data_IF_229915426384
#
_entry.id   IF_229915426384
#
_cell.length_a   1.000
_cell.length_b   1.000
_cell.length_c   1.000
_cell.angle_alpha   90.00
_cell.angle_beta   90.00
_cell.angle_gamma   90.00
#
_symmetry.space_group_name_H-M   'P 1'
#
loop_
_entity.id
_entity.type
_entity.pdbx_description
1 polymer ?
#
# COMPACT_ATOMS: atom_id res chain seq x y z
N UNK A 1 1.76 -13.28 22.10
CA UNK A 1 1.12 -13.01 21.15
C UNK A 1 1.19 -11.53 20.97
N UNK A 2 1.93 -11.23 20.16
CA UNK A 2 1.58 -9.93 20.31
C UNK A 2 0.54 -8.99 19.29
N UNK A 3 -0.05 -8.09 19.50
CA UNK A 3 -1.50 -7.93 18.58
C UNK A 3 -0.83 -6.19 18.16
N UNK A 4 -0.91 -6.29 16.65
CA UNK A 4 -0.61 -5.25 16.39
C UNK A 4 -1.30 -4.02 16.24
N UNK A 5 -1.25 -2.50 17.01
CA UNK A 5 -1.56 -1.14 16.61
C UNK A 5 -1.87 -0.66 15.80
N UNK A 6 -2.78 0.57 15.06
CA UNK A 6 -2.85 1.30 14.01
C UNK A 6 -1.57 2.92 14.30
N UNK A 7 -1.00 2.66 15.37
CA UNK A 7 0.33 2.82 15.57
C UNK A 7 1.73 2.06 15.03
N UNK A 8 1.45 1.35 14.59
CA UNK A 8 2.65 0.05 14.04
C UNK A 8 2.41 0.78 12.89
N UNK A 9 1.23 1.31 12.00
CA UNK A 9 1.11 1.46 10.52
C UNK A 9 2.05 2.82 10.35
N UNK A 10 2.43 2.39 8.84
CA UNK A 10 2.42 3.51 8.07
C UNK A 10 1.95 3.92 6.53
N UNK A 11 2.00 4.76 6.36
CA UNK A 11 1.75 5.30 4.55
C UNK A 11 2.83 5.85 3.84
N UNK A 12 3.51 5.49 2.68
CA UNK A 12 4.74 6.27 2.17
C UNK A 12 3.90 6.86 0.60
N UNK A 13 4.86 7.51 -0.04
CA UNK A 13 4.46 7.79 -1.03
C UNK A 13 5.74 8.14 -1.84
N UNK A 14 5.85 7.42 -2.94
CA UNK A 14 7.38 7.18 -3.61
C UNK A 14 8.71 6.79 -2.84
N UNK A 15 8.31 6.82 -1.99
CA UNK A 15 9.70 5.78 -0.70
C UNK A 15 9.71 6.75 0.47
N UNK A 16 8.84 7.78 0.82
CA UNK A 16 9.17 8.98 1.71
C UNK A 16 7.61 8.63 2.73
N UNK A 17 7.73 8.88 3.99
CA UNK A 17 6.89 8.76 4.78
C UNK A 17 5.50 10.20 4.56
N UNK A 18 4.56 9.67 4.69
CA UNK A 18 3.19 10.83 5.09
C UNK A 18 3.38 11.32 6.61
N UNK A 19 3.78 12.20 7.05
CA UNK A 19 3.89 12.92 8.44
C UNK A 19 2.62 12.61 9.25
N UNK A 20 1.28 12.79 8.75
CA UNK A 20 0.38 12.54 9.67
C UNK A 20 -0.94 11.90 9.28
N UNK A 21 -0.59 11.02 8.65
CA UNK A 21 -1.84 9.80 8.39
C UNK A 21 -2.16 9.16 9.71
N UNK A 22 -3.95 9.36 9.60
CA UNK A 22 -4.66 8.62 10.62
C UNK A 22 -4.83 7.14 10.79
N UNK A 23 -5.61 7.26 9.30
CA UNK A 23 -5.76 5.65 9.27
C UNK A 23 -5.89 6.00 7.74
N UNK A 24 -5.78 4.13 7.58
CA UNK A 24 -5.38 3.59 5.66
C UNK A 24 -6.55 2.63 5.80
N UNK A 25 -6.89 2.23 5.02
CA UNK A 25 -7.52 0.87 4.36
C UNK A 25 -7.06 0.25 2.98
N UNK A 26 -6.74 -1.07 2.63
CA UNK A 26 -6.29 -1.37 1.22
C UNK A 26 -7.17 -2.68 1.12
N UNK A 27 -7.70 -3.02 -0.01
CA UNK A 27 -8.77 -3.94 -0.47
C UNK A 27 -7.65 -4.46 -1.44
N UNK A 28 -7.80 -5.75 -1.61
CA UNK A 28 -7.16 -6.61 -2.88
C UNK A 28 -7.98 -7.68 -3.03
N UNK A 29 -8.80 -7.69 -4.19
CA UNK A 29 -9.76 -8.69 -4.76
C UNK A 29 -9.18 -9.49 -5.86
N UNK A 30 -9.48 -10.76 -5.97
CA UNK A 30 -8.81 -11.65 -6.79
C UNK A 30 -10.36 -12.39 -7.16
N UNK A 31 -11.09 -11.80 -8.32
CA UNK A 31 -11.90 -12.41 -8.52
C UNK A 31 -11.94 -14.19 -9.26
N UNK A 32 -12.88 -15.44 -9.38
CA UNK A 32 -12.72 -16.48 -9.19
C UNK A 32 -13.54 -16.59 -10.96
N UNK A 33 -12.67 -17.05 -11.65
CA UNK A 33 -13.73 -17.44 -13.19
C UNK A 33 -14.19 -18.73 -13.01
N UNK A 34 -15.22 -18.95 -13.74
CA UNK A 34 -15.59 -20.28 -13.75
C UNK A 34 -15.08 -20.98 -14.80
N UNK A 35 -14.17 -22.34 -15.07
CA UNK A 35 -14.26 -22.96 -16.23
C UNK A 35 -14.31 -24.48 -16.26
N UNK A 36 -15.49 -24.75 -15.10
CA UNK A 36 -16.45 -25.65 -15.72
C UNK A 36 -17.40 -26.15 -17.19
N UNK A 37 -16.49 -27.43 -17.37
CA UNK A 37 -17.18 -27.75 -18.75
C UNK A 37 -18.18 -28.59 -18.86
N UNK A 38 -18.87 -28.93 -19.60
CA UNK A 38 -19.72 -30.25 -19.55
C UNK A 38 -19.90 -31.23 -19.67
N UNK A 39 -18.40 -31.68 -19.16
CA UNK A 39 -17.81 -33.25 -18.98
C UNK A 39 -17.19 -33.46 -17.31
N UNK A 40 -17.73 -31.80 -16.76
CA UNK A 40 -17.32 -32.22 -15.25
C UNK A 40 -18.44 -32.57 -14.70
N UNK A 41 -18.21 -33.04 -13.24
CA UNK A 41 -18.63 -33.04 -12.47
C UNK A 41 -18.76 -32.49 -10.71
N UNK A 42 -17.77 -31.80 -11.04
CA UNK A 42 -17.45 -30.48 -10.09
C UNK A 42 -17.47 -29.40 -10.67
N UNK A 43 -17.50 -28.34 -9.88
CA UNK A 43 -17.41 -26.87 -10.43
C UNK A 43 -15.60 -26.75 -10.34
N UNK A 44 -15.03 -26.20 -11.69
CA UNK A 44 -13.53 -25.87 -11.80
C UNK A 44 -13.54 -24.32 -11.70
N UNK A 45 -12.60 -23.40 -10.62
CA UNK A 45 -12.41 -22.11 -11.07
C UNK A 45 -11.14 -22.11 -11.04
N UNK A 46 -11.10 -20.49 -11.71
CA UNK A 46 -9.47 -20.27 -11.73
C UNK A 46 -9.09 -19.01 -11.54
N UNK A 47 -8.27 -18.37 -10.27
CA UNK A 47 -8.27 -17.27 -10.36
C UNK A 47 -8.20 -16.00 -11.32
N UNK A 48 -8.39 -15.26 -11.40
CA UNK A 48 -8.56 -13.92 -12.42
C UNK A 48 -7.13 -12.88 -12.28
N UNK A 49 -7.91 -11.80 -12.55
CA UNK A 49 -6.27 -11.00 -12.29
C UNK A 49 -7.04 -10.00 -10.89
N UNK A 50 -5.91 -9.60 -10.16
CA UNK A 50 -6.04 -9.05 -9.55
C UNK A 50 -5.99 -7.61 -9.19
N UNK A 51 -6.64 -6.81 -8.27
CA UNK A 51 -7.04 -5.64 -8.46
C UNK A 51 -6.94 -4.95 -7.07
N UNK A 52 -6.10 -4.13 -6.55
CA UNK A 52 -6.43 -3.29 -5.21
C UNK A 52 -6.93 -1.92 -5.36
N UNK A 53 -7.20 -1.75 -4.17
CA UNK A 53 -8.00 -0.36 -4.42
C UNK A 53 -7.71 0.03 -2.84
N UNK A 54 -7.93 1.11 -2.12
CA UNK A 54 -7.95 1.82 -0.95
C UNK A 54 -7.93 3.49 -0.71
N UNK A 55 -8.04 3.69 0.31
CA UNK A 55 -8.66 5.21 1.23
C UNK A 55 -7.24 4.93 2.00
N UNK A 56 -7.19 6.32 2.46
CA UNK A 56 -6.25 6.80 3.31
C UNK A 56 -6.97 8.21 3.93
N UNK A 57 -7.06 8.58 5.00
CA UNK A 57 -7.54 9.72 5.89
C UNK A 57 -5.78 10.50 6.72
N UNK A 58 -5.48 11.61 5.93
CA UNK A 58 -4.08 12.03 6.60
C UNK A 58 -4.80 13.65 7.06
N UNK A 59 -4.36 14.05 8.15
CA UNK A 59 -4.38 15.28 8.38
C UNK A 59 -3.51 16.44 7.67
N UNK A 60 -4.12 17.71 7.29
CA UNK A 60 -3.54 18.47 6.20
C UNK A 60 -2.26 19.38 7.34
N UNK A 61 -1.17 19.08 6.23
CA UNK A 61 -0.31 20.10 6.96
C UNK A 61 0.62 20.63 5.77
N UNK A 62 0.43 21.89 5.89
CA UNK A 62 0.75 22.28 4.83
C UNK A 62 2.46 22.63 4.22
N UNK A 63 3.22 22.31 5.72
CA UNK A 63 4.69 21.40 5.77
C UNK A 63 5.28 20.49 5.20
N UNK A 64 3.92 19.53 4.88
CA UNK A 64 4.48 18.02 4.42
C UNK A 64 4.13 17.86 3.09
N UNK A 65 6.04 18.18 2.48
CA UNK A 65 5.83 18.21 0.81
C UNK A 65 5.41 17.13 0.09
N UNK A 66 5.37 15.52 1.39
CA UNK A 66 4.91 14.37 0.20
C UNK A 66 3.42 14.39 0.27
N UNK A 67 2.52 14.92 1.22
CA UNK A 67 1.44 14.73 1.10
C UNK A 67 0.47 16.14 0.03
N UNK A 68 1.40 16.97 -0.16
CA UNK A 68 1.37 18.00 -0.91
C UNK A 68 1.20 17.78 -2.47
N UNK A 69 2.38 17.10 -2.64
CA UNK A 69 2.78 16.08 -4.04
C UNK A 69 1.74 15.13 -4.29
N UNK A 70 1.07 14.20 -3.61
CA UNK A 70 0.35 13.21 -3.56
C UNK A 70 -0.97 13.72 -3.73
N UNK A 71 -1.03 15.00 -2.78
CA UNK A 71 -2.62 15.56 -3.31
C UNK A 71 -2.63 16.27 -5.20
N UNK A 72 -1.29 16.73 -5.13
CA UNK A 72 -1.42 17.53 -6.40
C UNK A 72 -1.24 16.63 -7.79
N UNK A 73 -0.83 15.19 -7.51
CA UNK A 73 -0.92 14.32 -8.79
C UNK A 73 -2.58 14.15 -9.23
N UNK A 74 -3.47 14.56 -8.33
CA UNK A 74 -4.92 14.49 -9.14
C UNK A 74 -5.85 15.51 -10.27
N UNK A 75 -4.43 16.45 -10.67
CA UNK A 75 -4.19 17.85 -11.16
C UNK A 75 -3.23 17.35 -12.14
N UNK A 76 -2.63 16.71 -12.36
CA UNK A 76 -1.71 16.22 -13.07
C UNK A 76 -2.33 16.03 -14.52
N UNK A 77 -2.09 16.55 -15.50
CA UNK A 77 -2.60 16.61 -16.95
C UNK A 77 -1.63 14.91 -17.29
N UNK A 78 -0.76 14.94 -17.53
CA UNK A 78 0.07 13.70 -18.11
C UNK A 78 1.05 13.06 -16.85
N UNK A 79 -0.22 12.22 -16.25
CA UNK A 79 0.37 11.62 -14.90
C UNK A 79 1.14 10.07 -15.52
N UNK A 80 2.26 10.08 -15.11
CA UNK A 80 3.02 9.10 -15.87
C UNK A 80 2.43 7.38 -15.59
N UNK A 81 2.90 6.89 -16.92
CA UNK A 81 2.13 5.56 -17.16
C UNK A 81 2.51 4.30 -15.87
N UNK A 82 1.45 3.97 -15.42
CA UNK A 82 1.90 3.13 -14.82
C UNK A 82 1.34 3.32 -13.05
N UNK A 83 1.24 4.88 -12.72
CA UNK A 83 0.84 5.36 -11.91
C UNK A 83 2.26 5.69 -10.90
N UNK A 84 2.27 6.05 -9.85
CA UNK A 84 3.38 6.07 -9.11
C UNK A 84 3.17 5.76 -7.66
N UNK A 85 4.56 5.27 -7.18
CA UNK A 85 4.61 4.15 -6.31
C UNK A 85 3.99 4.58 -4.71
N UNK A 86 3.07 3.75 -4.48
CA UNK A 86 2.31 3.28 -2.64
C UNK A 86 2.90 2.32 -1.70
N UNK A 87 3.09 2.71 -1.04
CA UNK A 87 3.68 1.75 -0.15
C UNK A 87 3.19 1.63 1.52
N UNK A 88 2.04 1.15 2.03
CA UNK A 88 1.39 0.63 2.84
C UNK A 88 1.82 -0.56 4.37
N UNK A 89 2.38 -0.10 5.11
CA UNK A 89 3.10 -0.65 6.32
C UNK A 89 2.35 -1.22 7.25
N UNK A 90 2.35 -2.66 7.25
CA UNK A 90 1.47 -2.76 8.70
C UNK A 90 2.77 -2.66 9.84
N UNK A 91 3.44 -3.43 10.04
CA UNK A 91 4.19 -3.59 10.93
C UNK A 91 5.79 -2.79 10.85
N UNK A 92 5.82 -1.64 11.58
CA UNK A 92 7.21 -1.05 11.66
C UNK A 92 8.12 -1.32 12.74
N UNK A 93 7.80 -2.16 14.15
CA UNK A 93 8.38 -2.52 15.13
C UNK A 93 9.62 -3.24 14.72
N UNK A 94 10.50 -2.80 14.87
CA UNK A 94 11.87 -3.48 15.18
C UNK A 94 13.03 -3.84 13.66
N UNK A 95 12.49 -3.06 12.44
CA UNK A 95 13.16 -2.30 11.73
C UNK A 95 13.95 -1.46 11.14
N UNK A 96 14.72 -0.56 11.18
CA UNK A 96 14.91 0.54 10.67
C UNK A 96 14.86 0.27 9.11
N UNK A 97 13.40 0.87 8.33
CA UNK A 97 13.37 0.37 6.65
C UNK A 97 14.70 1.04 5.99
N UNK A 98 15.66 2.06 6.49
CA UNK A 98 16.65 2.76 5.66
C UNK A 98 18.25 1.38 5.60
N UNK A 99 17.97 0.52 6.54
CA UNK A 99 19.08 0.09 6.21
C UNK A 99 18.87 -1.64 5.64
N UNK A 100 17.54 -1.68 5.03
CA UNK A 100 17.58 -3.07 4.07
C UNK A 100 16.74 -2.38 2.57
N UNK A 101 18.52 -2.81 2.31
CA UNK A 101 18.31 -2.13 0.80
C UNK A 101 17.67 -3.54 0.19
N UNK A 102 16.70 -3.44 -0.76
CA UNK A 102 15.76 -4.31 -1.86
C UNK A 102 16.89 -5.23 -2.15
N UNK A 103 18.56 -5.47 -2.22
CA UNK A 103 19.31 -6.14 -2.84
C UNK A 103 19.42 -7.39 -1.75
N UNK A 104 18.93 -6.17 -0.81
CA UNK A 104 19.62 -7.55 0.70
C UNK A 104 18.77 -9.04 0.50
N UNK A 105 17.46 -8.90 0.44
CA UNK A 105 16.10 -9.83 0.22
C UNK A 105 15.98 -10.74 -0.53
N UNK A 106 16.99 -10.62 -1.93
CA UNK A 106 17.45 -11.26 -3.37
C UNK A 106 18.61 -11.88 -3.45
N UNK A 107 19.74 -11.17 -2.40
CA UNK A 107 21.46 -12.25 -3.15
C UNK A 107 21.70 -13.29 -2.16
N UNK A 108 21.13 -13.04 -1.14
CA UNK A 108 21.45 -14.53 -0.59
C UNK A 108 21.58 -15.65 -0.44
N UNK A 109 22.42 -16.32 -0.77
CA UNK A 109 22.15 -17.98 -1.07
C UNK A 109 21.52 -18.90 -0.21
N UNK A 110 20.36 -19.50 0.01
CA UNK A 110 19.83 -20.17 0.66
C UNK A 110 20.14 -20.46 1.89
N UNK A 111 21.63 -20.97 2.40
CA UNK A 111 22.01 -20.82 3.26
C UNK A 111 22.67 -20.17 4.30
N UNK A 112 22.21 -19.10 4.10
CA UNK A 112 22.29 -17.65 5.09
C UNK A 112 21.01 -17.11 5.47
N UNK A 113 19.63 -17.32 5.17
CA UNK A 113 18.59 -17.07 5.80
C UNK A 113 18.39 -17.43 7.56
N UNK A 114 18.90 -16.29 8.01
CA UNK A 114 18.98 -16.68 9.61
C UNK A 114 17.25 -16.52 10.18
N UNK A 115 16.74 -17.45 10.84
CA UNK A 115 14.97 -17.33 10.95
C UNK A 115 15.11 -15.59 11.86
N UNK A 116 15.86 -14.79 11.93
CA UNK A 116 16.05 -13.31 12.97
C UNK A 116 16.03 -12.24 11.64
N UNK A 117 16.18 -12.65 10.58
CA UNK A 117 16.18 -11.90 9.77
C UNK A 117 14.99 -11.69 8.85
N UNK A 118 14.27 -12.36 8.72
CA UNK A 118 13.11 -13.29 8.08
C UNK A 118 11.79 -12.56 9.21
N UNK A 119 12.11 -12.33 10.61
CA UNK A 119 11.12 -11.98 11.45
C UNK A 119 11.06 -10.40 11.59
N UNK A 120 12.22 -9.48 10.68
CA UNK A 120 12.56 -8.55 10.95
C UNK A 120 12.35 -7.64 9.46
N UNK A 121 11.75 -8.82 8.60
CA UNK A 121 10.96 -7.61 7.28
C UNK A 121 9.69 -7.52 7.90
N UNK A 122 9.71 -5.92 7.43
CA UNK A 122 8.12 -5.34 7.67
C UNK A 122 6.92 -6.45 6.48
N UNK A 123 5.96 -5.76 7.18
CA UNK A 123 4.55 -6.58 6.34
C UNK A 123 4.40 -5.65 5.53
N UNK A 124 4.19 -5.32 4.48
CA UNK A 124 3.81 -4.33 3.75
C UNK A 124 3.11 -4.88 2.40
N UNK A 125 1.94 -3.29 1.27
CA UNK A 125 1.56 -3.63 0.62
C UNK A 125 2.28 -2.74 -0.09
N UNK A 126 3.08 -2.76 -0.89
CA UNK A 126 3.60 -2.04 -2.14
C UNK A 126 2.71 -2.17 -4.12
N UNK A 127 2.28 -1.23 -4.36
CA UNK A 127 1.82 -0.91 -5.95
C UNK A 127 2.18 0.37 -6.46
N UNK A 128 2.14 0.19 -7.97
CA UNK A 128 1.97 1.83 -8.37
C UNK A 128 0.23 1.77 -8.67
N UNK A 129 0.05 3.12 -8.10
CA UNK A 129 -1.08 3.32 -8.18
C UNK A 129 -1.58 4.83 -8.62
N UNK A 130 -2.71 5.12 -8.66
CA UNK A 130 -3.27 6.82 -9.39
C UNK A 130 -4.68 7.25 -8.02
N UNK A 131 -4.04 8.32 -7.73
CA UNK A 131 -5.34 9.07 -6.90
C UNK A 131 -6.72 9.44 -7.59
N UNK A 132 -7.47 8.62 -6.98
CA UNK A 132 -8.75 8.85 -7.73
C UNK A 132 -10.27 9.42 -6.90
N UNK A 133 -9.87 9.87 -6.19
CA UNK A 133 -10.84 10.82 -5.16
C UNK A 133 -9.96 11.62 -3.83
N UNK A 134 -10.25 13.19 -3.76
CA UNK A 134 -9.64 13.62 -2.65
C UNK A 134 -10.91 14.28 -2.42
N UNK A 135 -11.17 14.21 -1.21
CA UNK A 135 -11.87 15.15 -0.18
C UNK A 135 -11.13 16.03 1.01
N UNK A 136 -11.71 17.10 0.84
CA UNK A 136 -11.18 18.28 1.92
C UNK A 136 -12.36 18.82 3.18
N UNK A 137 -12.97 17.92 3.77
CA UNK A 137 -13.92 18.55 4.42
C UNK A 137 -13.20 19.61 5.39
N UNK A 138 -13.84 21.01 5.62
CA UNK A 138 -13.07 21.94 6.44
C UNK A 138 -14.51 22.41 7.30
N UNK A 139 -14.26 22.38 8.43
CA UNK A 139 -14.93 22.56 9.26
C UNK A 139 -14.80 23.83 10.79
N UNK A 140 -14.62 24.52 11.57
CA UNK A 140 -14.64 25.45 12.61
C UNK A 140 -14.45 24.87 13.35
N UNK A 141 -13.19 24.71 14.22
CA UNK A 141 -12.63 24.47 15.59
C UNK A 141 -12.18 22.90 15.35
N UNK A 142 -11.81 22.45 14.00
CA UNK A 142 -11.78 20.65 14.18
C UNK A 142 -10.04 20.65 12.87
N UNK A 143 -9.34 19.75 13.52
CA UNK A 143 -8.26 19.75 12.92
C UNK A 143 -8.73 19.04 10.88
N UNK A 144 -7.97 19.88 10.25
CA UNK A 144 -8.46 19.49 8.69
C UNK A 144 -7.96 18.48 8.55
N UNK A 145 -9.21 17.44 8.26
CA UNK A 145 -8.66 15.62 7.88
C UNK A 145 -8.78 15.67 6.23
N UNK A 146 -8.30 15.24 5.29
CA UNK A 146 -8.06 15.00 3.95
C UNK A 146 -7.98 13.38 4.04
N UNK A 147 -8.95 13.03 3.14
CA UNK A 147 -9.61 11.49 2.64
C UNK A 147 -9.11 11.69 1.44
N UNK A 148 -8.40 10.32 1.06
CA UNK A 148 -7.62 10.42 -0.15
C UNK A 148 -8.59 9.00 -0.58
N UNK A 149 -8.59 8.69 -1.96
CA UNK A 149 -9.19 7.12 -2.18
C UNK A 149 -7.98 7.07 -4.22
N UNK A 150 -7.52 5.56 -3.92
CA UNK A 150 -6.41 5.34 -4.75
C UNK A 150 -6.68 4.05 -5.43
N UNK A 151 -6.59 3.81 -6.65
CA UNK A 151 -6.45 2.75 -7.61
C UNK A 151 -5.15 1.80 -7.53
N UNK A 152 -4.77 0.27 -7.58
CA UNK A 152 -3.47 0.42 -8.14
C UNK A 152 -3.41 -0.16 -9.77
N UNK A 153 -2.31 0.09 -10.02
CA UNK A 153 -2.35 0.08 -11.66
C UNK A 153 -1.04 -0.94 -11.67
N UNK A 154 -0.81 -2.02 -11.96
CA UNK A 154 0.23 -3.11 -12.45
C UNK A 154 0.36 -3.99 -11.55
N UNK A 155 1.18 -4.28 -11.05
CA UNK A 155 1.73 -5.65 -10.44
C UNK A 155 1.48 -5.12 -8.99
N UNK A 156 0.78 -5.69 -7.95
CA UNK A 156 1.03 -5.52 -6.50
C UNK A 156 1.82 -6.41 -5.82
N UNK A 157 2.89 -6.20 -5.05
CA UNK A 157 3.72 -6.98 -4.29
C UNK A 157 3.12 -6.88 -2.77
N UNK A 158 2.67 -7.62 -2.15
CA UNK A 158 2.16 -8.10 -0.75
C UNK A 158 2.79 -9.17 0.13
N UNK A 159 3.05 -8.41 1.53
CA UNK A 159 3.69 -9.24 2.40
C UNK A 159 2.70 -9.07 3.59
N UNK A 160 2.51 -10.34 4.01
CA UNK A 160 1.69 -10.12 5.94
C UNK A 160 2.57 -11.03 7.10
#
# INVERSE_FOLDING_TARGET
MTVLTGADGELRYEGRKISKCRNWSITVDRPLIDTTSLADYDRNYRPGIRSANGTATCLYQPNDAQLIKLLNSIFDNDPAQGGTELTFIFNRRGVDLNEIKETDIYMTNANQFSSDRIRRMPTRFKFNGFLTNVSHPISVGAAQAINISFQACGSIDGRW
#
